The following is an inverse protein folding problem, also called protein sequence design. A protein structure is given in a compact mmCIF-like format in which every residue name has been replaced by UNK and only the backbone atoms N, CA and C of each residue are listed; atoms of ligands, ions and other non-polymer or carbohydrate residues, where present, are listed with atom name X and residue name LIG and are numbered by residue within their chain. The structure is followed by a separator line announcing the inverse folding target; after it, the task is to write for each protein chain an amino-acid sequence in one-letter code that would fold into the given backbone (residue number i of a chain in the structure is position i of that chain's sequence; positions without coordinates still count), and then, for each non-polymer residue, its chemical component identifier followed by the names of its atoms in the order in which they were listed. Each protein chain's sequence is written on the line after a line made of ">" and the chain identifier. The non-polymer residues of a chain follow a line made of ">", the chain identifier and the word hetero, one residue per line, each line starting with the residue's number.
data_IF_671437886608
#
_entry.id   IF_671437886608
#
_cell.length_a   1.000
_cell.length_b   1.000
_cell.length_c   1.000
_cell.angle_alpha   90.00
_cell.angle_beta   90.00
_cell.angle_gamma   90.00
#
_symmetry.space_group_name_H-M   'P 1'
#
loop_
_entity.id
_entity.type
_entity.pdbx_description
1 polymer ?
#
# COMPACT_ATOMS: atom_id res chain seq x y z
N UNK A 1 3.71 -10.40 -2.07
CA UNK A 1 2.32 -9.68 -2.61
C UNK A 1 2.01 -8.75 -1.55
N UNK A 2 1.57 -7.66 -2.92
CA UNK A 2 1.16 -6.03 -2.30
C UNK A 2 -0.31 -6.16 -1.82
N UNK A 3 -0.76 -6.17 -0.78
CA UNK A 3 -2.14 -5.39 -0.24
C UNK A 3 -2.14 -3.67 -0.30
N UNK A 4 -3.48 -3.71 -1.04
CA UNK A 4 -3.81 -2.18 -0.84
C UNK A 4 -4.75 -1.69 -0.69
N UNK A 5 -5.66 -0.62 0.26
CA UNK A 5 -6.99 -0.35 0.61
C UNK A 5 -7.38 0.09 1.95
N UNK A 6 -8.34 1.15 2.37
CA UNK A 6 -8.73 1.25 2.98
C UNK A 6 -8.18 0.82 4.53
N UNK A 7 -7.45 1.53 5.67
CA UNK A 7 -7.72 1.13 6.73
C UNK A 7 -8.93 0.14 7.28
N UNK A 8 -9.82 0.32 6.77
CA UNK A 8 -11.49 -0.15 7.71
C UNK A 8 -11.74 -1.64 6.73
N UNK A 9 -10.46 -1.93 5.49
CA UNK A 9 -10.85 -3.02 4.70
C UNK A 9 -10.94 -3.82 5.58
N UNK A 10 -9.82 -4.63 6.41
CA UNK A 10 -9.84 -5.90 6.94
C UNK A 10 -8.58 -6.29 6.13
N UNK A 11 -7.80 -5.33 5.83
CA UNK A 11 -5.92 -5.38 5.21
C UNK A 11 -5.59 -6.26 6.42
N UNK A 12 -5.56 -5.92 7.85
CA UNK A 12 -4.90 -6.98 9.28
C UNK A 12 -5.57 -7.79 9.15
N UNK A 13 -6.99 -8.07 8.98
CA UNK A 13 -7.63 -9.26 9.43
C UNK A 13 -7.76 -10.74 8.92
N UNK A 14 -6.73 -9.78 7.25
CA UNK A 14 -6.49 -11.14 6.36
C UNK A 14 -5.40 -11.34 6.23
N UNK A 15 -3.98 -10.40 6.51
CA UNK A 15 -2.94 -11.00 6.60
C UNK A 15 -3.07 -11.69 8.20
N UNK A 16 -3.37 -10.84 9.03
CA UNK A 16 -3.47 -12.43 10.21
C UNK A 16 -3.95 -13.68 9.86
N UNK A 17 -4.63 -13.85 9.29
CA UNK A 17 -5.56 -15.20 9.26
C UNK A 17 -4.60 -16.15 8.32
N UNK A 18 -3.68 -15.31 7.33
CA UNK A 18 -2.32 -16.24 6.49
C UNK A 18 -1.58 -16.37 7.70
N UNK A 19 -0.73 -15.73 8.80
CA UNK A 19 -0.16 -15.99 9.59
C UNK A 19 -0.62 -17.32 10.38
N UNK A 20 -1.59 -17.33 11.18
CA UNK A 20 -2.57 -18.08 12.14
C UNK A 20 -2.42 -19.36 11.19
N UNK A 21 -3.07 -19.71 10.30
CA UNK A 21 -3.41 -20.58 9.35
C UNK A 21 -2.21 -21.63 8.96
N UNK A 22 -0.76 -20.70 8.81
CA UNK A 22 0.45 -21.45 8.55
C UNK A 22 0.73 -21.83 9.72
N UNK A 23 0.78 -21.41 10.88
CA UNK A 23 0.96 -21.93 12.14
C UNK A 23 0.15 -22.99 12.54
N UNK A 24 -0.96 -22.71 12.34
CA UNK A 24 -1.97 -24.37 12.63
C UNK A 24 -1.52 -25.50 12.13
N UNK A 25 -1.47 -25.28 10.50
CA UNK A 25 -0.95 -26.19 9.53
C UNK A 25 0.48 -27.00 9.93
N UNK A 26 1.58 -26.09 10.76
CA UNK A 26 3.07 -26.47 11.14
C UNK A 26 2.54 -27.14 12.76
N UNK A 27 1.83 -26.74 13.26
CA UNK A 27 1.10 -27.92 14.20
C UNK A 27 0.26 -28.91 14.19
N UNK A 28 0.32 -29.10 13.02
CA UNK A 28 -0.45 -30.88 12.59
C UNK A 28 -1.81 -31.01 12.84
N UNK A 29 -2.91 -29.24 13.41
CA UNK A 29 -3.85 -28.54 13.54
C UNK A 29 -4.67 -28.67 12.25
N UNK A 30 -5.90 -29.24 12.32
CA UNK A 30 -6.91 -28.58 11.41
C UNK A 30 -6.61 -27.36 10.91
N UNK A 31 -7.22 -26.56 9.78
CA UNK A 31 -7.06 -25.10 9.90
C UNK A 31 -8.25 -24.76 8.93
N UNK A 32 -9.10 -23.18 9.35
CA UNK A 32 -10.00 -22.78 8.96
C UNK A 32 -10.38 -22.49 7.60
N UNK A 33 -9.94 -23.23 6.93
CA UNK A 33 -10.35 -23.16 4.88
C UNK A 33 -11.37 -24.88 4.53
N UNK A 34 -11.73 -24.11 3.31
CA UNK A 34 -12.53 -25.75 2.38
C UNK A 34 -11.37 -26.04 2.17
N UNK A 35 -9.84 -25.75 1.88
CA UNK A 35 -8.62 -26.42 0.83
C UNK A 35 -7.62 -25.50 1.72
N UNK A 36 -6.16 -26.04 1.85
CA UNK A 36 -5.01 -25.51 2.31
C UNK A 36 -4.21 -26.64 2.06
N UNK A 37 -3.15 -25.88 0.93
CA UNK A 37 -1.79 -26.43 0.84
C UNK A 37 -0.79 -25.42 1.21
N UNK A 38 -0.17 -26.04 2.43
CA UNK A 38 1.40 -25.41 3.13
C UNK A 38 2.37 -25.82 3.14
N UNK A 39 3.71 -24.71 2.28
CA UNK A 39 4.99 -25.18 2.82
C UNK A 39 5.76 -24.75 3.57
N UNK A 40 6.33 -25.73 4.32
CA UNK A 40 7.01 -25.40 5.89
C UNK A 40 7.93 -24.51 5.67
N UNK A 41 7.53 -23.46 7.14
CA UNK A 41 8.41 -22.48 6.66
C UNK A 41 8.87 -22.07 8.35
N UNK A 42 10.49 -21.90 8.02
CA UNK A 42 11.34 -22.09 8.79
C UNK A 42 11.20 -21.11 10.43
N UNK A 43 10.37 -19.87 9.66
CA UNK A 43 10.63 -18.69 10.56
C UNK A 43 9.30 -17.71 9.92
N UNK A 44 8.62 -17.41 11.10
CA UNK A 44 7.57 -15.93 11.00
C UNK A 44 8.09 -14.86 11.58
N UNK A 45 8.08 -13.81 10.74
CA UNK A 45 8.39 -12.69 11.10
C UNK A 45 7.27 -11.33 10.48
N UNK A 46 6.90 -10.85 11.46
CA UNK A 46 5.96 -9.38 11.43
C UNK A 46 6.50 -8.65 12.15
N UNK A 47 6.03 -7.30 11.27
CA UNK A 47 5.81 -6.14 11.75
C UNK A 47 4.35 -5.62 11.58
N UNK A 48 3.58 -5.58 12.53
CA UNK A 48 2.37 -5.13 12.24
C UNK A 48 1.48 -4.40 13.83
N UNK A 49 0.93 -3.42 13.54
CA UNK A 49 0.77 -2.08 14.03
C UNK A 49 1.55 -1.25 15.21
N UNK A 50 1.30 0.03 15.34
CA UNK A 50 2.25 0.49 16.53
C UNK A 50 1.53 0.62 17.80
N UNK A 51 2.51 -0.23 18.69
CA UNK A 51 2.02 -0.19 20.20
C UNK A 51 3.35 0.27 20.64
N UNK A 52 2.92 2.13 21.65
CA UNK A 52 3.66 2.40 21.71
C UNK A 52 4.34 2.07 23.20
N UNK A 53 5.24 2.23 23.09
CA UNK A 53 6.45 2.09 24.22
C UNK A 53 7.11 3.39 24.85
N UNK A 54 6.28 4.62 25.49
CA UNK A 54 6.76 5.75 26.14
C UNK A 54 7.89 5.65 26.77
N UNK A 55 7.93 4.36 27.42
CA UNK A 55 8.81 4.02 28.57
C UNK A 55 10.44 4.05 28.31
N UNK A 56 10.36 3.42 26.76
CA UNK A 56 11.85 3.21 26.48
C UNK A 56 13.09 4.42 26.05
N UNK A 57 12.15 5.75 26.08
CA UNK A 57 13.07 6.69 25.16
C UNK A 57 13.28 6.59 23.89
N UNK A 58 12.75 5.59 23.11
CA UNK A 58 12.86 5.51 21.67
C UNK A 58 11.76 5.56 21.08
N UNK A 59 11.81 6.41 19.62
CA UNK A 59 10.43 7.25 19.01
C UNK A 59 9.80 5.56 18.16
N UNK A 60 8.71 5.54 18.53
CA UNK A 60 7.79 4.29 18.02
C UNK A 60 8.38 4.31 16.33
N UNK A 61 9.08 4.84 15.47
CA UNK A 61 9.53 5.40 14.36
C UNK A 61 11.39 4.30 14.34
N UNK A 62 11.61 4.95 15.15
CA UNK A 62 13.28 3.68 15.56
C UNK A 62 13.06 2.45 15.90
N UNK A 63 12.31 2.23 16.35
CA UNK A 63 11.63 0.63 17.54
C UNK A 63 10.99 -0.18 15.94
N UNK A 64 9.70 0.87 15.25
CA UNK A 64 9.49 0.04 13.64
C UNK A 64 10.89 -0.44 13.12
N UNK A 65 12.16 0.83 12.81
CA UNK A 65 12.94 0.39 12.01
C UNK A 65 13.74 -0.53 12.59
N UNK A 66 14.19 -0.32 13.62
CA UNK A 66 14.48 -1.66 14.47
C UNK A 66 14.33 -2.90 14.44
N UNK A 67 13.41 -2.99 14.25
CA UNK A 67 12.01 -4.53 14.45
C UNK A 67 12.52 -5.01 12.76
N UNK A 68 11.91 -4.08 11.58
CA UNK A 68 12.56 -4.15 9.95
C UNK A 68 13.86 -5.05 9.64
N UNK A 69 15.01 -3.94 10.44
CA UNK A 69 16.24 -4.47 10.25
C UNK A 69 16.70 -5.82 10.90
N UNK A 70 15.68 -6.06 11.92
CA UNK A 70 16.42 -8.04 12.55
C UNK A 70 15.58 -8.86 11.64
N UNK A 71 14.40 -8.30 11.22
CA UNK A 71 13.61 -9.09 9.93
C UNK A 71 14.34 -9.13 8.96
N UNK A 72 14.88 -8.18 8.38
CA UNK A 72 15.99 -8.56 6.89
C UNK A 72 17.61 -9.36 7.09
N UNK A 73 17.67 -9.28 8.39
CA UNK A 73 19.07 -10.02 8.63
C UNK A 73 18.51 -11.41 9.28
N UNK A 74 17.55 -11.74 9.67
CA UNK A 74 17.17 -13.31 9.93
C UNK A 74 16.25 -13.71 8.82
N UNK A 75 15.59 -13.11 7.93
CA UNK A 75 14.53 -14.08 7.04
C UNK A 75 15.56 -14.43 6.52
N UNK A 76 15.16 -15.94 5.81
CA UNK A 76 15.27 -16.70 4.95
C UNK A 76 14.26 -16.78 3.70
N UNK A 77 15.04 -17.65 2.62
CA UNK A 77 13.92 -18.06 1.31
C UNK A 77 13.12 -18.49 1.71
N UNK A 78 12.75 -19.25 2.98
CA UNK A 78 11.78 -19.98 3.31
C UNK A 78 10.96 -19.67 4.53
N UNK A 79 11.12 -18.33 4.72
CA UNK A 79 10.74 -17.29 6.03
C UNK A 79 9.06 -16.63 5.47
N UNK A 80 8.33 -16.61 6.29
CA UNK A 80 6.93 -15.94 5.96
C UNK A 80 7.03 -14.41 6.55
N UNK A 81 7.18 -13.81 5.36
CA UNK A 81 7.84 -12.17 6.23
C UNK A 81 6.60 -11.38 5.90
N UNK A 82 5.74 -10.49 7.24
CA UNK A 82 4.59 -9.85 7.24
C UNK A 82 4.90 -8.57 7.60
N UNK A 83 5.00 -7.41 6.60
CA UNK A 83 5.56 -5.74 6.71
C UNK A 83 3.73 -4.89 6.58
N UNK A 84 3.28 -4.40 8.07
CA UNK A 84 2.03 -3.82 8.03
C UNK A 84 2.36 -2.47 7.62
N UNK A 85 2.33 -1.30 7.00
CA UNK A 85 2.32 0.26 7.57
C UNK A 85 3.88 0.67 7.58
N UNK A 86 4.92 -0.19 6.27
CA UNK A 86 5.95 0.57 6.68
C UNK A 86 6.30 1.72 6.41
N UNK A 87 7.06 2.66 7.21
CA UNK A 87 7.42 3.79 6.80
C UNK A 87 6.17 4.95 7.65
N UNK A 88 4.78 4.96 7.84
CA UNK A 88 3.99 5.73 8.48
C UNK A 88 4.75 6.39 9.49
N UNK A 89 5.92 6.28 10.73
CA UNK A 89 6.23 7.48 11.59
C UNK A 89 7.29 7.73 11.09
N UNK A 90 7.17 8.46 10.07
CA UNK A 90 8.24 9.82 9.26
C UNK A 90 7.61 10.26 8.08
N UNK A 91 8.24 11.29 7.72
CA UNK A 91 7.61 12.36 6.17
C UNK A 91 7.42 11.00 4.91
N UNK A 92 6.27 11.53 4.32
CA UNK A 92 5.93 10.83 3.16
C UNK A 92 6.84 10.36 2.62
N UNK A 93 7.36 11.17 1.77
CA UNK A 93 8.59 10.80 1.29
C UNK A 93 9.91 9.70 1.85
N UNK A 94 10.40 9.99 2.51
CA UNK A 94 11.22 8.83 3.60
C UNK A 94 10.55 7.90 3.90
N UNK A 95 9.06 7.83 4.09
CA UNK A 95 8.62 6.73 3.96
C UNK A 95 7.99 5.94 3.45
N UNK A 96 7.99 6.61 1.92
CA UNK A 96 7.71 5.28 0.62
C UNK A 96 9.12 5.00 0.59
N UNK A 97 10.00 6.30 0.43
CA UNK A 97 11.75 5.65 -0.13
C UNK A 97 11.75 3.90 0.42
N UNK A 98 11.95 3.98 2.40
CA UNK A 98 11.94 2.95 2.80
C UNK A 98 11.15 1.72 2.75
N UNK A 99 9.92 2.25 2.39
CA UNK A 99 9.36 1.11 1.68
C UNK A 99 9.44 0.63 0.22
N UNK A 100 9.96 1.24 -0.34
CA UNK A 100 9.90 0.43 -1.75
C UNK A 100 11.20 0.22 -1.45
N UNK A 101 12.06 0.51 -0.85
CA UNK A 101 13.62 0.09 -0.79
C UNK A 101 13.98 -1.77 0.06
N UNK A 102 13.08 -1.36 1.17
CA UNK A 102 12.65 -2.77 1.41
C UNK A 102 11.88 -3.96 0.74
N UNK A 103 11.01 -3.45 0.15
CA UNK A 103 10.02 -4.55 -0.69
C UNK A 103 11.30 -4.79 -1.80
N UNK A 104 11.71 -3.91 -2.53
CA UNK A 104 12.93 -3.95 -3.50
C UNK A 104 14.15 -5.26 -3.03
N UNK A 105 14.40 -5.14 -1.29
CA UNK A 105 15.78 -5.97 -1.05
C UNK A 105 14.83 -7.69 -0.90
N UNK A 106 13.90 -7.47 -0.51
CA UNK A 106 12.89 -8.57 -0.36
C UNK A 106 12.67 -9.38 -1.52
N UNK A 107 12.43 -8.72 -2.54
CA UNK A 107 11.84 -9.35 -4.46
C UNK A 107 13.58 -9.32 -4.73
N UNK A 108 14.82 -8.77 -4.83
CA UNK A 108 15.64 -9.00 -5.41
C UNK A 108 16.94 -10.15 -5.06
N UNK A 109 16.80 -9.81 -3.43
CA UNK A 109 18.15 -10.74 -2.63
C UNK A 109 18.34 -12.13 -2.47
N UNK A 110 16.46 -12.38 -2.81
CA UNK A 110 15.59 -13.67 -2.33
C UNK A 110 14.66 -14.40 -3.65
N UNK A 111 15.96 -15.16 -3.73
CA UNK A 111 15.15 -16.16 -5.07
C UNK A 111 14.19 -16.70 -4.88
N UNK A 112 13.43 -16.95 -3.82
CA UNK A 112 12.22 -17.79 -3.54
C UNK A 112 11.23 -16.75 -2.41
N UNK A 113 9.91 -17.56 -2.58
CA UNK A 113 9.16 -16.47 -2.27
C UNK A 113 8.69 -16.17 -1.05
N UNK A 114 8.98 -15.29 -0.37
CA UNK A 114 8.56 -14.36 0.70
C UNK A 114 7.29 -14.49 0.70
N UNK A 115 6.39 -14.38 1.14
CA UNK A 115 5.00 -13.66 1.12
C UNK A 115 4.91 -12.50 1.84
N UNK A 116 5.71 -11.44 1.13
CA UNK A 116 5.73 -10.06 1.79
C UNK A 116 4.39 -9.50 1.48
N UNK A 117 3.46 -9.32 3.04
CA UNK A 117 1.95 -8.83 2.83
C UNK A 117 3.24 -7.03 2.97
N UNK A 118 2.48 -6.53 2.13
CA UNK A 118 2.56 -4.87 2.24
C UNK A 118 1.42 -4.18 2.47
N UNK A 119 0.68 -3.46 3.48
CA UNK A 119 -0.33 -3.00 3.72
C UNK A 119 -0.42 -1.01 3.69
N UNK A 120 -0.65 -0.40 2.32
CA UNK A 120 -0.68 1.12 2.92
C UNK A 120 -1.38 1.65 2.03
N UNK A 121 -1.73 2.69 3.09
CA UNK A 121 -3.25 3.67 3.40
C UNK A 121 -3.21 4.87 2.30
N UNK A 122 -1.98 5.35 1.64
CA UNK A 122 -1.68 6.23 0.78
C UNK A 122 -1.86 5.59 -0.49
N UNK A 123 -2.97 5.85 -1.43
CA UNK A 123 -2.88 5.54 -2.89
C UNK A 123 -1.75 5.70 -3.85
N UNK A 124 -1.46 6.67 -3.50
CA UNK A 124 0.30 7.32 -4.27
C UNK A 124 1.24 6.13 -4.02
N UNK A 125 1.50 5.59 -2.82
CA UNK A 125 2.85 4.78 -2.80
C UNK A 125 3.45 3.79 -3.15
N UNK A 126 1.49 3.39 -3.75
CA UNK A 126 1.13 2.12 -5.21
C UNK A 126 1.07 2.87 -6.49
N UNK A 127 0.67 4.02 -6.52
CA UNK A 127 0.77 4.91 -8.01
C UNK A 127 2.20 5.40 -8.20
N UNK A 128 3.30 5.13 -7.42
CA UNK A 128 4.81 5.65 -7.60
C UNK A 128 5.46 4.95 -8.98
N UNK A 129 5.85 5.33 -9.42
CA UNK A 129 6.57 4.41 -10.91
C UNK A 129 6.79 3.35 -11.15
N UNK A 130 8.16 3.54 -9.83
CA UNK A 130 8.62 2.56 -9.38
C UNK A 130 7.88 0.87 -9.03
N UNK A 131 6.85 1.24 -8.21
CA UNK A 131 6.58 0.01 -7.91
C UNK A 131 5.74 -0.45 -8.80
N UNK A 132 4.98 0.46 -10.17
CA UNK A 132 4.02 -0.64 -10.88
C UNK A 132 5.77 -1.34 -11.79
N UNK A 133 7.06 -0.93 -11.93
CA UNK A 133 7.78 -1.81 -12.92
C UNK A 133 7.99 -2.89 -11.68
N UNK A 134 7.99 -3.31 -10.70
CA UNK A 134 7.29 -4.50 -10.01
C UNK A 134 6.18 -5.49 -10.58
N UNK A 135 5.23 -4.51 -10.87
CA UNK A 135 3.98 -5.32 -10.79
C UNK A 135 3.65 -5.82 -12.28
N UNK A 136 4.85 -5.64 -12.92
CA UNK A 136 5.45 -6.43 -14.10
C UNK A 136 5.81 -7.69 -14.24
N UNK A 137 6.62 -7.82 -12.60
CA UNK A 137 7.29 -9.27 -12.78
C UNK A 137 6.86 -10.14 -12.10
N UNK A 138 6.49 -11.46 -12.62
CA UNK A 138 5.58 -12.81 -12.25
C UNK A 138 5.21 -13.03 -10.78
N UNK A 139 6.42 -12.62 -10.18
CA UNK A 139 6.51 -13.07 -8.49
C UNK A 139 6.11 -11.84 -7.18
N UNK A 140 5.30 -10.81 -8.11
CA UNK A 140 4.60 -9.82 -7.32
C UNK A 140 2.94 -9.80 -8.00
N UNK A 141 1.98 -9.90 -7.00
CA UNK A 141 0.45 -9.52 -7.16
C UNK A 141 -0.13 -8.55 -6.22
N UNK A 142 -0.39 -7.76 -7.13
CA UNK A 142 -1.30 -6.53 -5.92
C UNK A 142 -2.98 -7.40 -5.46
N UNK A 143 -3.07 -6.61 -4.41
CA UNK A 143 -4.32 -6.91 -4.43
C UNK A 143 -4.86 -6.08 -3.32
N UNK A 144 -6.67 -5.30 -3.50
CA UNK A 144 -7.07 -5.02 -3.46
C UNK A 144 -8.96 -5.36 -2.52
N UNK A 145 -8.53 -4.73 -1.38
CA UNK A 145 -10.00 -5.18 -0.81
C UNK A 145 -11.28 -4.61 -0.97
N UNK A 146 -12.24 -4.66 -1.85
CA UNK A 146 -13.36 -4.71 -2.80
C UNK A 146 -14.13 -3.72 -1.85
N UNK A 147 -14.45 -2.94 -2.45
CA UNK A 147 -15.29 -1.97 -1.86
C UNK A 147 -16.74 -1.43 -2.91
N UNK A 148 -18.22 -1.90 -2.20
CA UNK A 148 -18.81 -1.11 -3.19
C UNK A 148 -19.68 0.29 -3.01
N UNK A 149 -19.87 0.86 -4.02
CA UNK A 149 -20.60 2.32 -3.84
C UNK A 149 -22.20 1.81 -3.55
N UNK A 150 -22.54 2.49 -3.29
CA UNK A 150 -24.51 2.81 -2.90
C UNK A 150 -24.42 3.73 -3.87
N UNK A 151 -24.46 3.80 -5.27
CA UNK A 151 -25.20 4.77 -5.76
C UNK A 151 -26.77 4.98 -5.68
N UNK A 152 -27.07 6.10 -4.37
CA UNK A 152 -28.37 6.56 -4.21
C UNK A 152 -28.47 7.59 -5.34
N UNK A 153 -29.87 7.28 -6.13
CA UNK A 153 -30.34 7.92 -7.32
C UNK A 153 -30.43 9.32 -6.50
N UNK A 154 -30.61 9.56 -6.03
CA UNK A 154 -30.60 11.06 -5.20
C UNK A 154 -29.44 12.24 -5.03
N UNK A 155 -29.22 12.76 -6.04
CA UNK A 155 -28.11 13.81 -5.87
C UNK A 155 -27.62 14.35 -4.60
N UNK A 156 -28.44 14.44 -3.87
CA UNK A 156 -27.99 15.15 -2.24
C UNK A 156 -26.98 14.23 -1.05
N UNK A 157 -27.43 12.98 -1.28
CA UNK A 157 -27.02 12.01 -0.09
C UNK A 157 -25.55 11.66 -0.88
N UNK A 158 -24.69 12.20 0.52
CA UNK A 158 -23.09 11.41 0.33
C UNK A 158 -23.23 10.23 -0.20
N UNK A 159 -21.95 9.84 -0.75
CA UNK A 159 -21.98 8.28 -1.55
C UNK A 159 -21.39 7.28 -0.22
N UNK A 160 -22.23 6.43 0.26
CA UNK A 160 -22.41 5.52 1.02
C UNK A 160 -20.90 4.15 0.34
N UNK A 161 -20.24 4.13 1.04
CA UNK A 161 -19.38 3.05 0.94
C UNK A 161 -19.36 1.85 2.07
N UNK A 162 -19.83 0.77 1.43
CA UNK A 162 -19.80 -0.87 2.04
C UNK A 162 -18.39 -1.20 1.99
N UNK A 163 -17.82 -1.88 3.43
CA UNK A 163 -16.94 -2.53 3.02
C UNK A 163 -17.21 -3.69 2.65
N UNK A 164 -16.93 -4.99 1.77
CA UNK A 164 -17.33 -6.06 1.62
C UNK A 164 -16.15 -7.35 2.03
N UNK A 165 -15.04 -6.68 2.24
CA UNK A 165 -13.83 -7.34 2.97
C UNK A 165 -13.83 -8.63 2.45
N UNK A 166 -13.53 -8.61 0.96
CA UNK A 166 -13.41 -9.83 -0.32
C UNK A 166 -12.36 -9.25 -0.81
N UNK A 167 -11.25 -9.97 -0.91
CA UNK A 167 -9.81 -9.77 -1.46
C UNK A 167 -9.82 -10.07 -3.17
N UNK A 168 -9.09 -8.80 -4.14
CA UNK A 168 -9.93 -8.92 -5.57
C UNK A 168 -7.85 -8.76 -6.09
N UNK A 169 -8.34 -9.11 -7.25
CA UNK A 169 -6.72 -8.67 -7.84
C UNK A 169 -6.85 -7.20 -8.68
N UNK A 170 -5.78 -6.18 -7.85
CA UNK A 170 -6.15 -4.73 -8.58
C UNK A 170 -4.78 -3.54 -7.14
N UNK A 171 -5.08 -2.72 -7.72
CA UNK A 171 -4.58 -1.53 -6.72
C UNK A 171 -5.72 -0.57 -6.64
N UNK A 172 -5.75 -0.09 -5.12
CA UNK A 172 -6.38 0.85 -4.45
C UNK A 172 -6.62 2.19 -5.58
N UNK A 173 -7.54 2.78 -6.47
CA UNK A 173 -7.36 3.71 -6.85
C UNK A 173 -7.60 4.60 -6.06
N UNK A 174 -8.17 4.91 -4.77
CA UNK A 174 -8.78 6.54 -3.98
C UNK A 174 -8.21 6.09 -2.50
N UNK A 175 -8.24 6.85 -1.60
CA UNK A 175 -8.18 6.61 -0.35
C UNK A 175 -9.50 6.77 0.25
N UNK A 176 -9.73 6.34 1.12
CA UNK A 176 -11.32 6.60 1.16
C UNK A 176 -11.33 7.38 2.93
N UNK A 177 -10.47 7.88 3.36
CA UNK A 177 -10.16 8.65 4.37
C UNK A 177 -11.29 9.81 4.87
N UNK A 178 -11.87 10.28 4.03
CA UNK A 178 -13.70 11.10 4.60
C UNK A 178 -14.17 10.28 4.53
N UNK A 179 -14.58 9.25 4.01
CA UNK A 179 -15.75 8.26 4.11
C UNK A 179 -15.67 7.48 5.63
N UNK A 180 -14.37 7.41 5.83
CA UNK A 180 -14.41 6.80 7.24
C UNK A 180 -14.28 7.76 8.87
N UNK A 181 -13.86 9.33 8.07
CA UNK A 181 -14.31 10.43 8.43
C UNK A 181 -15.92 10.58 8.86
N UNK A 182 -16.53 10.60 7.66
CA UNK A 182 -18.50 10.25 8.07
C UNK A 182 -18.41 9.53 9.11
N UNK A 183 -17.96 8.15 8.86
CA UNK A 183 -18.63 6.62 9.63
C UNK A 183 -18.20 7.32 11.41
N UNK A 184 -16.96 8.36 11.29
CA UNK A 184 -16.37 8.43 12.99
C UNK A 184 -17.52 9.83 13.33
N UNK A 185 -18.54 9.82 12.82
CA UNK A 185 -19.66 11.09 13.13
C UNK A 185 -18.45 12.75 13.19
N UNK A 186 -17.64 12.95 12.00
CA UNK A 186 -17.24 13.93 12.43
C UNK A 186 -17.79 15.27 11.16
N UNK A 187 -18.03 16.18 12.37
CA UNK A 187 -19.49 17.52 11.46
C UNK A 187 -18.77 17.40 10.10
N UNK A 188 -20.34 17.90 9.32
CA UNK A 188 -20.33 17.77 7.90
C UNK A 188 -18.99 18.87 7.54
N UNK A 189 -19.05 20.24 7.71
CA UNK A 189 -18.33 21.24 7.46
C UNK A 189 -17.02 21.24 7.51
N UNK A 190 -16.47 20.36 8.35
CA UNK A 190 -15.24 19.98 8.32
C UNK A 190 -15.13 19.07 6.87
N UNK A 191 -15.60 17.64 7.07
CA UNK A 191 -15.94 16.77 5.92
C UNK A 191 -15.67 17.64 4.69
N UNK A 192 -16.76 19.08 4.02
CA UNK A 192 -16.87 19.37 3.02
C UNK A 192 -15.54 20.80 2.88
N UNK A 193 -14.67 20.80 3.82
CA UNK A 193 -13.65 21.05 4.18
C UNK A 193 -12.74 20.77 3.33
N UNK A 194 -12.58 19.25 4.27
CA UNK A 194 -11.71 18.11 4.04
C UNK A 194 -11.29 18.13 2.19
N UNK A 195 -12.57 17.58 1.98
CA UNK A 195 -13.00 17.01 0.54
C UNK A 195 -12.74 18.72 -0.62
N UNK A 196 -12.77 19.78 -0.26
CA UNK A 196 -12.44 20.98 -1.36
C UNK A 196 -10.38 20.96 -1.02
N UNK A 197 -9.96 20.71 0.19
CA UNK A 197 -8.67 20.60 0.39
C UNK A 197 -8.03 19.29 -0.24
N UNK A 198 -8.54 18.11 -0.21
CA UNK A 198 -7.71 16.41 -0.80
C UNK A 198 -7.49 17.21 -2.42
N UNK A 199 -8.88 17.78 -3.03
CA UNK A 199 -8.93 18.20 -4.64
C UNK A 199 -8.24 18.72 -4.54
N UNK A 200 -7.59 20.06 -3.92
CA UNK A 200 -6.67 20.92 -3.99
C UNK A 200 -5.41 20.15 -4.50
N UNK A 201 -5.11 19.73 -3.09
CA UNK A 201 -3.69 19.01 -3.03
C UNK A 201 -3.38 18.04 -4.24
N UNK A 202 -4.08 17.90 -4.58
CA UNK A 202 -3.86 16.47 -5.45
C UNK A 202 -3.60 16.85 -7.17
N UNK A 203 -4.43 17.84 -7.20
CA UNK A 203 -4.16 18.78 -8.38
C UNK A 203 -2.96 19.49 -8.49
N UNK A 204 -2.29 20.21 -7.19
CA UNK A 204 -0.54 20.20 -6.84
C UNK A 204 -0.01 19.10 -6.97
N UNK A 205 -0.37 18.02 -6.93
CA UNK A 205 0.96 17.23 -7.09
C UNK A 205 0.87 16.65 -8.27
N UNK A 206 -0.15 16.30 -9.33
CA UNK A 206 -0.47 16.18 -10.31
C UNK A 206 -0.04 16.89 -11.48
N UNK A 207 -0.01 18.42 -11.15
CA UNK A 207 0.39 19.48 -12.06
C UNK A 207 2.27 19.46 -12.24
N UNK A 208 2.56 19.45 -10.73
CA UNK A 208 4.20 19.25 -10.54
C UNK A 208 4.73 18.24 -10.76
N UNK A 209 4.00 16.51 -11.08
CA UNK A 209 4.68 15.69 -11.46
C UNK A 209 4.61 15.55 -12.90
N UNK A 210 3.47 16.03 -14.05
CA UNK A 210 3.61 16.06 -15.15
C UNK A 210 4.41 17.47 -16.07
N UNK A 211 4.95 18.80 -15.37
CA UNK A 211 5.60 19.49 -15.45
C UNK A 211 6.98 18.69 -15.20
N UNK A 212 7.00 18.04 -14.39
CA UNK A 212 8.51 17.42 -13.80
C UNK A 212 9.13 16.33 -15.27
N UNK A 213 7.74 15.12 -15.17
CA UNK A 213 8.02 14.34 -16.52
C UNK A 213 8.09 15.08 -17.74
N UNK A 214 7.67 16.12 -18.41
CA UNK A 214 7.52 16.83 -19.69
C UNK A 214 9.04 17.16 -19.58
N UNK A 215 9.65 18.02 -18.61
CA UNK A 215 11.30 18.34 -18.60
C UNK A 215 12.11 17.51 -18.46
N UNK A 216 11.83 16.36 -17.41
CA UNK A 216 12.71 15.24 -17.62
C UNK A 216 12.79 14.43 -18.98
N UNK A 217 11.77 14.35 -19.96
CA UNK A 217 11.45 14.32 -21.59
C UNK A 217 12.42 15.03 -22.54
N UNK A 218 11.94 16.32 -22.27
CA UNK A 218 12.74 17.38 -22.82
C UNK A 218 14.03 17.46 -22.93
N UNK A 219 14.47 17.10 -21.37
CA UNK A 219 16.00 17.05 -21.32
C UNK A 219 16.82 16.21 -22.11
N UNK A 220 15.70 15.23 -22.00
CA UNK A 220 16.55 13.78 -22.49
C UNK A 220 16.64 13.39 -23.94
N UNK A 221 15.75 14.21 -24.68
CA UNK A 221 15.67 14.01 -26.14
C UNK A 221 16.61 14.98 -26.88
N UNK A 222 17.28 14.00 -27.58
CA UNK A 222 18.48 14.31 -28.42
C UNK A 222 17.98 14.59 -30.02
N UNK A 223 16.12 14.29 -30.74
CA UNK A 223 15.83 14.62 -31.85
C UNK A 223 15.11 15.63 -31.90
N UNK A 224 15.18 16.55 -32.75
CA UNK A 224 13.82 17.86 -33.08
C UNK A 224 12.25 17.06 -33.24
N UNK A 225 12.10 15.30 -33.41
CA UNK A 225 10.87 15.09 -34.01
C UNK A 225 10.38 14.24 -32.32
N UNK A 226 11.09 13.62 -31.63
CA UNK A 226 10.51 13.59 -29.73
C UNK A 226 10.58 15.14 -29.27
N UNK A 227 10.65 16.05 -29.36
CA UNK A 227 9.92 17.76 -29.09
C UNK A 227 9.09 18.06 -29.32
N UNK A 228 8.69 17.19 -31.06
CA UNK A 228 7.25 18.03 -30.94
C UNK A 228 6.48 16.71 -31.06
N UNK A 229 6.47 15.68 -30.38
CA UNK A 229 5.42 14.82 -30.05
C UNK A 229 5.02 15.39 -28.56
N UNK A 230 6.60 15.42 -28.12
CA UNK A 230 6.01 16.12 -26.46
C UNK A 230 5.30 17.71 -26.43
N UNK A 231 5.48 18.10 -27.14
CA UNK A 231 4.85 19.83 -27.19
C UNK A 231 3.18 19.31 -28.45
N UNK A 232 2.70 18.33 -28.93
CA UNK A 232 1.56 17.68 -29.45
C UNK A 232 0.68 17.17 -28.24
N UNK A 233 1.49 16.68 -27.71
CA UNK A 233 0.81 15.73 -26.48
C UNK A 233 0.14 17.11 -25.83
N UNK A 234 0.48 18.12 -25.43
CA UNK A 234 0.54 19.26 -24.65
C UNK A 234 -0.98 19.92 -24.90
N UNK A 235 -1.49 19.73 -26.71
CA UNK A 235 -2.60 19.95 -26.94
C UNK A 235 -3.75 19.38 -27.34
N UNK A 236 -4.01 18.38 -26.58
CA UNK A 236 -5.00 17.21 -26.60
C UNK A 236 -5.63 17.21 -25.34
N UNK A 237 -5.16 18.12 -24.55
CA UNK A 237 -5.98 17.82 -23.36
C UNK A 237 -6.63 19.27 -22.78
#
# INVERSE_FOLDING_TARGET
>A
MIITGPNMGGKSSYIKQVALITVMAQLGSYVPAEEATIGIVDGMYTRMGAADNIYKGRSTFMEELSETSEILKQATPRSLVILDELGRGTSTHDGIAIAYATLEYFIKDYTTPNISLLSTDSGPVVVSAPLCHFLSTPFVSSWVLFTTFSESEVADNPEYITFLYQITRGIAARSYGLNVAKLADVPEEVLKKAACKSKELEGLVEMKRKKMKTFQGAWNSQNSEDLRELLDAKHLN
#
